data_IF_019772979087
#
_entry.id   IF_019772979087
#
_cell.length_a   1.000
_cell.length_b   1.000
_cell.length_c   1.000
_cell.angle_alpha   90.00
_cell.angle_beta   90.00
_cell.angle_gamma   90.00
#
_symmetry.space_group_name_H-M   'P 1'
#
loop_
_entity.id
_entity.type
_entity.pdbx_description
1 polymer ?
#
# COMPACT_ATOMS: atom_id res chain seq x y z
N UNK A 1 11.31 4.04 -32.97
CA UNK A 1 11.24 4.82 -31.78
C UNK A 1 10.33 5.91 -31.54
N UNK A 2 9.26 4.66 -30.86
CA UNK A 2 7.78 6.24 -30.41
C UNK A 2 8.27 6.83 -29.93
N UNK A 3 8.29 8.54 -29.82
CA UNK A 3 8.54 9.38 -28.68
C UNK A 3 7.46 9.28 -27.87
N UNK A 4 7.78 9.62 -26.74
CA UNK A 4 7.03 9.78 -25.17
C UNK A 4 5.65 10.83 -25.93
N UNK A 5 5.57 11.77 -26.69
CA UNK A 5 5.19 12.69 -27.26
C UNK A 5 4.44 12.14 -28.34
N UNK A 6 4.86 11.22 -28.92
CA UNK A 6 3.95 10.52 -30.00
C UNK A 6 2.76 9.94 -29.31
N UNK A 7 3.26 9.31 -28.10
CA UNK A 7 2.02 8.46 -27.24
C UNK A 7 1.03 9.65 -26.63
N UNK A 8 1.35 10.92 -26.38
CA UNK A 8 0.66 11.32 -25.60
C UNK A 8 -0.74 12.29 -27.09
N UNK A 9 -0.28 11.98 -28.30
CA UNK A 9 -1.28 12.42 -29.23
C UNK A 9 -2.16 11.22 -29.62
N UNK A 10 -1.66 10.17 -28.91
CA UNK A 10 -2.55 9.27 -29.70
C UNK A 10 -3.71 9.20 -28.69
N UNK A 11 -3.93 10.20 -27.84
CA UNK A 11 -5.62 10.19 -26.67
C UNK A 11 -5.13 9.24 -26.08
N UNK A 12 -4.97 8.80 -24.81
CA UNK A 12 -4.62 7.78 -23.66
C UNK A 12 -6.40 8.27 -23.38
N UNK A 13 -7.08 6.47 -23.49
CA UNK A 13 -8.31 6.72 -22.50
C UNK A 13 -8.31 7.19 -21.34
N UNK A 14 -9.10 8.28 -21.13
CA UNK A 14 -8.80 9.07 -20.06
C UNK A 14 -8.85 8.50 -18.35
N UNK A 15 -9.76 7.33 -18.56
CA UNK A 15 -9.73 6.44 -17.30
C UNK A 15 -8.05 5.84 -17.28
N UNK A 16 -7.59 5.42 -18.13
CA UNK A 16 -5.75 5.20 -18.00
C UNK A 16 -4.96 6.38 -17.50
N UNK A 17 -5.00 7.64 -17.76
CA UNK A 17 -4.88 8.72 -17.42
C UNK A 17 -4.74 8.86 -15.90
N UNK A 18 -6.15 8.83 -15.81
CA UNK A 18 -6.53 9.08 -14.14
C UNK A 18 -6.36 7.99 -12.86
N UNK A 19 -6.14 6.98 -14.12
CA UNK A 19 -5.52 5.32 -13.35
C UNK A 19 -3.66 5.52 -12.77
N UNK A 20 -2.87 6.23 -13.85
CA UNK A 20 -1.27 6.47 -13.79
C UNK A 20 -1.32 7.60 -12.54
N UNK A 21 -2.37 8.60 -12.85
CA UNK A 21 -2.25 9.82 -12.19
C UNK A 21 -2.29 9.44 -10.46
N UNK A 22 -3.29 8.53 -9.77
CA UNK A 22 -3.96 8.05 -9.13
C UNK A 22 -2.87 7.24 -8.37
N UNK A 23 -1.99 6.28 -8.80
CA UNK A 23 -1.08 5.50 -8.74
C UNK A 23 0.05 6.34 -8.40
N UNK A 24 0.42 7.28 -9.13
CA UNK A 24 1.68 8.70 -9.07
C UNK A 24 1.23 9.52 -7.25
N UNK A 25 0.41 10.11 -7.22
CA UNK A 25 -0.45 10.31 -6.39
C UNK A 25 -0.26 9.87 -4.80
N UNK A 26 -0.75 8.52 -5.12
CA UNK A 26 -0.63 7.24 -4.13
C UNK A 26 0.82 7.18 -3.39
N UNK A 27 1.99 6.72 -4.54
CA UNK A 27 2.81 6.35 -4.21
C UNK A 27 3.75 7.51 -3.72
N UNK A 28 3.62 8.59 -3.97
CA UNK A 28 4.07 9.67 -3.76
C UNK A 28 3.39 10.05 -2.15
N UNK A 29 2.13 10.11 -1.97
CA UNK A 29 1.87 10.34 -0.32
C UNK A 29 2.35 9.32 0.24
N UNK A 30 2.48 7.56 0.30
CA UNK A 30 3.21 6.76 1.37
C UNK A 30 4.56 7.58 1.38
N UNK A 31 5.26 7.65 0.75
CA UNK A 31 6.69 8.24 0.56
C UNK A 31 6.66 9.51 1.92
N UNK A 32 5.83 10.49 1.34
CA UNK A 32 5.67 11.26 2.43
C UNK A 32 5.42 10.52 3.76
N UNK A 33 4.18 10.17 3.95
CA UNK A 33 3.70 9.95 5.03
C UNK A 33 4.63 8.70 6.23
N UNK A 34 5.40 7.87 4.63
CA UNK A 34 6.38 6.68 5.95
C UNK A 34 7.34 8.02 6.40
N UNK A 35 8.28 8.52 5.39
CA UNK A 35 9.15 9.58 5.44
C UNK A 35 8.67 10.63 7.32
N UNK A 36 7.68 11.09 7.18
CA UNK A 36 7.25 11.58 8.40
C UNK A 36 7.17 11.02 9.51
N UNK A 37 6.45 9.42 9.86
CA UNK A 37 6.18 8.82 10.63
C UNK A 37 7.94 8.40 10.77
N UNK A 38 9.04 8.10 10.39
CA UNK A 38 10.26 7.67 10.69
C UNK A 38 10.49 8.34 11.02
N UNK A 39 10.88 10.43 10.88
CA UNK A 39 11.13 11.52 11.54
C UNK A 39 10.75 11.42 12.94
N UNK A 40 8.69 11.25 13.03
CA UNK A 40 8.41 11.53 14.96
C UNK A 40 9.19 10.73 15.57
N UNK A 41 9.28 9.18 15.10
CA UNK A 41 9.65 7.59 16.12
C UNK A 41 11.03 8.14 16.14
N UNK A 42 11.79 9.11 15.27
CA UNK A 42 13.39 8.80 15.85
C UNK A 42 13.80 7.81 14.92
N UNK A 43 13.55 7.37 13.94
CA UNK A 43 13.82 6.00 13.79
C UNK A 43 15.55 5.66 13.68
N UNK A 44 16.23 4.73 14.01
CA UNK A 44 17.61 5.07 14.11
C UNK A 44 18.13 4.32 12.29
N UNK A 45 17.67 3.37 11.94
CA UNK A 45 18.63 2.98 10.45
C UNK A 45 17.76 3.62 9.40
N UNK A 46 18.46 3.29 8.04
CA UNK A 46 17.51 2.99 7.09
C UNK A 46 16.60 4.38 6.51
N UNK A 47 16.95 5.53 7.22
CA UNK A 47 15.82 6.73 6.89
C UNK A 47 15.80 7.25 5.91
N UNK A 48 17.08 6.97 4.62
CA UNK A 48 17.53 7.68 3.79
C UNK A 48 16.42 7.53 2.66
N UNK A 49 15.87 8.28 1.55
CA UNK A 49 15.02 8.04 0.42
C UNK A 49 15.22 6.96 0.22
N UNK A 50 16.61 6.51 -0.54
CA UNK A 50 16.53 5.08 -1.32
C UNK A 50 16.04 3.76 -0.27
N UNK A 51 15.58 4.33 1.12
CA UNK A 51 15.49 2.77 1.96
C UNK A 51 13.76 2.88 1.96
N UNK A 52 13.59 3.88 2.19
CA UNK A 52 12.01 4.54 2.68
C UNK A 52 11.55 3.93 1.33
N UNK A 53 11.77 4.36 -0.15
CA UNK A 53 11.28 3.34 -1.72
C UNK A 53 11.43 2.20 -1.61
N UNK A 54 12.38 1.84 -1.19
CA UNK A 54 12.93 0.23 -1.03
C UNK A 54 11.86 -0.31 -0.02
N UNK A 55 11.61 0.03 1.18
CA UNK A 55 10.70 -0.19 2.11
C UNK A 55 9.06 -0.37 1.77
N UNK A 56 8.83 0.83 0.88
CA UNK A 56 7.41 0.66 0.35
C UNK A 56 7.56 -0.63 -0.56
N UNK A 57 7.99 -1.01 -1.16
CA UNK A 57 7.94 -1.98 -2.38
C UNK A 57 8.12 -3.34 -1.86
N UNK A 58 8.86 -3.55 -0.18
CA UNK A 58 8.76 -4.63 0.26
C UNK A 58 7.63 -4.96 1.34
N UNK A 59 6.61 -3.76 1.67
CA UNK A 59 5.49 -3.91 2.34
C UNK A 59 4.40 -3.97 1.37
N UNK A 60 4.57 -3.36 -0.06
CA UNK A 60 3.48 -3.43 -0.86
C UNK A 60 3.65 -4.98 -1.22
N UNK A 61 4.78 -5.38 -1.53
CA UNK A 61 4.60 -6.86 -1.78
C UNK A 61 4.56 -8.08 -0.35
N UNK A 62 4.41 -7.92 0.55
CA UNK A 62 3.97 -8.33 1.91
C UNK A 62 2.31 -8.51 1.77
N UNK A 63 1.71 -7.10 1.69
CA UNK A 63 0.01 -6.67 1.36
C UNK A 63 -0.21 -7.89 -0.04
N UNK A 64 0.40 -7.63 -1.01
CA UNK A 64 0.08 -8.62 -2.48
C UNK A 64 0.24 -10.15 -2.19
N UNK A 65 1.39 -10.39 -1.49
CA UNK A 65 1.46 -11.76 -0.37
C UNK A 65 0.09 -12.61 0.29
N UNK A 66 -0.02 -11.65 1.28
CA UNK A 66 -1.11 -11.63 2.26
C UNK A 66 -2.49 -11.71 1.48
N UNK A 67 -2.77 -10.57 0.03
CA UNK A 67 -3.89 -11.13 -0.17
C UNK A 67 -4.28 -11.72 -1.41
N UNK A 68 -3.25 -12.18 -1.73
CA UNK A 68 -3.60 -13.09 -2.97
C UNK A 68 -4.26 -14.31 -2.73
N UNK A 69 -4.68 -15.34 -1.45
CA UNK A 69 -5.93 -15.97 -0.94
C UNK A 69 -6.93 -15.44 -1.38
N UNK A 70 -7.46 -14.36 -1.26
CA UNK A 70 -8.57 -13.34 -1.43
C UNK A 70 -8.82 -13.27 -2.10
N UNK A 71 -8.13 -12.72 -3.32
CA UNK A 71 -7.86 -12.55 -4.89
C UNK A 71 -8.16 -13.62 -5.20
N UNK A 72 -7.99 -15.11 -5.12
CA UNK A 72 -7.79 -16.15 -5.71
C UNK A 72 -9.38 -16.28 -5.59
N UNK A 73 -9.94 -16.37 -4.23
CA UNK A 73 -11.53 -16.71 -3.82
C UNK A 73 -12.63 -15.72 -4.56
N UNK A 74 -11.83 -14.77 -4.59
CA UNK A 74 -12.73 -13.67 -5.23
C UNK A 74 -13.05 -14.05 -7.19
N UNK A 75 -11.92 -14.31 -7.76
CA UNK A 75 -11.73 -14.82 -8.95
C UNK A 75 -12.51 -16.37 -9.47
N UNK A 76 -12.56 -16.80 -8.40
CA UNK A 76 -13.24 -18.32 -8.67
C UNK A 76 -14.59 -18.36 -8.16
N UNK A 77 -15.27 -16.67 -7.78
CA UNK A 77 -16.85 -16.68 -7.44
C UNK A 77 -17.29 -16.39 -5.91
N UNK A 78 -15.76 -17.41 -5.26
CA UNK A 78 -16.51 -17.32 -4.13
C UNK A 78 -16.95 -15.74 -2.73
N UNK A 79 -16.78 -15.36 -3.36
CA UNK A 79 -17.69 -14.19 -2.76
C UNK A 79 -19.35 -14.27 -3.17
N UNK A 80 -19.42 -14.56 -4.09
CA UNK A 80 -21.03 -15.03 -4.68
C UNK A 80 -21.96 -15.53 -3.52
N UNK A 81 -20.67 -17.05 -3.27
CA UNK A 81 -21.14 -17.93 -2.64
C UNK A 81 -21.51 -17.71 -1.19
N UNK A 82 -21.17 -16.41 -0.62
CA UNK A 82 -21.49 -15.48 1.16
C UNK A 82 -20.01 -15.09 1.48
N UNK A 83 -18.83 -15.35 0.23
CA UNK A 83 -17.73 -14.68 0.80
C UNK A 83 -16.50 -15.49 1.70
N UNK A 84 -15.28 -15.36 2.09
CA UNK A 84 -14.83 -15.82 3.06
C UNK A 84 -14.86 -15.22 4.33
N UNK A 85 -14.75 -17.09 4.50
CA UNK A 85 -15.01 -16.94 6.80
C UNK A 85 -14.93 -15.85 7.01
N UNK A 86 -15.43 -15.07 7.89
CA UNK A 86 -14.80 -14.08 8.67
C UNK A 86 -13.87 -14.24 9.95
N UNK A 87 -13.74 -15.41 10.38
CA UNK A 87 -12.72 -15.72 11.28
C UNK A 87 -11.56 -15.75 10.43
N UNK A 88 -11.42 -16.02 9.19
CA UNK A 88 -10.19 -16.08 8.51
C UNK A 88 -9.92 -14.66 7.91
N UNK A 89 -10.67 -14.20 7.42
CA UNK A 89 -10.29 -12.52 7.52
C UNK A 89 -9.88 -12.09 8.59
N UNK A 90 -10.59 -12.00 9.59
CA UNK A 90 -9.58 -11.54 10.78
C UNK A 90 -8.34 -11.91 10.97
N UNK A 91 -8.31 -13.29 10.98
CA UNK A 91 -6.78 -13.83 11.03
C UNK A 91 -6.12 -13.28 10.66
N UNK A 92 -6.11 -13.25 9.21
CA UNK A 92 -5.12 -12.68 8.07
C UNK A 92 -5.20 -11.43 8.42
N UNK A 93 -6.05 -10.22 8.46
CA UNK A 93 -5.84 -8.95 8.85
C UNK A 93 -4.50 -8.79 10.42
N UNK A 94 -5.24 -9.42 11.24
CA UNK A 94 -4.46 -9.64 12.55
C UNK A 94 -2.72 -9.97 12.08
N UNK A 95 -2.48 -11.12 11.50
CA UNK A 95 -1.46 -11.56 11.00
C UNK A 95 -0.59 -10.35 9.68
N UNK A 96 -1.35 -9.75 9.02
CA UNK A 96 -0.85 -8.99 8.07
C UNK A 96 -0.72 -7.40 8.80
N UNK A 97 -1.52 -7.02 9.93
CA UNK A 97 -1.01 -5.96 11.14
C UNK A 97 0.20 -6.57 11.19
N UNK A 98 0.47 -7.36 12.02
CA UNK A 98 1.76 -7.85 12.88
C UNK A 98 2.75 -7.84 12.45
N UNK A 99 2.97 -8.37 10.67
CA UNK A 99 4.03 -9.20 10.04
C UNK A 99 4.73 -7.50 9.30
N UNK A 100 3.76 -6.40 9.09
CA UNK A 100 3.93 -5.38 8.83
C UNK A 100 4.34 -4.12 9.74
N UNK A 101 3.83 -4.40 11.19
CA UNK A 101 4.16 -3.88 12.54
C UNK A 101 5.96 -4.41 12.50
N UNK A 102 6.18 -5.82 12.32
CA UNK A 102 7.49 -6.29 12.42
C UNK A 102 8.83 -5.80 11.49
N UNK A 103 7.77 -5.77 9.83
CA UNK A 103 9.05 -5.30 9.13
C UNK A 103 9.15 -3.93 9.22
N UNK A 104 8.64 -3.20 9.44
CA UNK A 104 8.98 -1.90 9.70
C UNK A 104 10.00 -1.80 11.01
N UNK A 105 9.66 -2.62 12.22
CA UNK A 105 11.05 -2.77 13.18
C UNK A 105 12.07 -3.20 12.54
N UNK A 106 12.14 -3.93 11.79
CA UNK A 106 13.54 -4.84 11.32
C UNK A 106 13.81 -4.03 9.96
N UNK A 107 13.30 -3.13 9.31
CA UNK A 107 14.17 -2.24 8.58
C UNK A 107 14.53 -0.73 8.92
N UNK A 108 13.90 -0.54 10.06
CA UNK A 108 13.99 1.28 10.69
C UNK A 108 14.54 0.98 11.63
N UNK A 109 14.29 0.12 12.59
CA UNK A 109 14.48 -0.32 14.03
C UNK A 109 14.43 1.04 15.18
N UNK A 110 13.00 1.42 14.58
CA UNK A 110 11.94 2.43 15.80
C UNK A 110 11.89 1.91 17.12
N UNK A 111 12.25 0.47 17.43
CA UNK A 111 11.05 0.15 18.41
C UNK A 111 10.16 -0.53 18.24
N UNK A 112 9.44 -1.52 18.76
CA UNK A 112 8.12 -2.08 18.79
C UNK A 112 7.05 -1.17 18.42
N UNK A 113 6.73 -0.42 19.58
CA UNK A 113 5.46 0.64 20.07
C UNK A 113 5.63 2.04 19.01
N UNK A 114 6.68 1.94 18.82
CA UNK A 114 7.39 3.29 17.60
C UNK A 114 6.65 2.84 16.24
N UNK A 115 7.02 1.49 15.79
CA UNK A 115 6.69 0.69 14.75
C UNK A 115 5.20 0.75 14.28
N UNK A 116 4.44 0.37 15.53
CA UNK A 116 3.13 0.82 15.36
C UNK A 116 2.77 2.09 14.92
N UNK A 117 3.36 3.21 15.58
CA UNK A 117 3.10 4.93 15.00
C UNK A 117 3.26 4.78 13.44
N UNK A 118 4.42 4.18 13.10
CA UNK A 118 4.78 4.89 11.55
C UNK A 118 4.04 3.81 10.95
N UNK A 119 3.68 2.35 11.11
CA UNK A 119 2.32 1.41 10.87
C UNK A 119 0.91 2.32 10.39
N UNK A 120 0.59 3.23 11.47
CA UNK A 120 -0.41 4.11 11.40
C UNK A 120 -0.26 5.05 10.14
N UNK A 121 0.79 5.79 9.83
CA UNK A 121 1.56 6.64 8.67
C UNK A 121 1.16 5.71 7.42
N UNK A 122 1.48 4.62 7.67
CA UNK A 122 1.32 3.96 6.28
C UNK A 122 0.11 3.59 6.13
N UNK A 123 -1.00 3.46 7.14
CA UNK A 123 -1.98 3.13 6.45
C UNK A 123 -2.85 4.48 6.00
N UNK A 124 -2.42 5.51 6.56
CA UNK A 124 -3.80 6.43 6.09
C UNK A 124 -3.76 7.19 4.45
N UNK A 125 -2.96 7.25 3.76
CA UNK A 125 -2.61 7.30 2.47
C UNK A 125 -3.22 5.91 1.62
N UNK A 126 -3.16 4.44 1.96
CA UNK A 126 -4.13 3.93 1.91
C UNK A 126 -5.54 3.99 1.85
N UNK A 127 -6.33 4.31 3.25
CA UNK A 127 -7.38 4.69 3.56
C UNK A 127 -8.31 5.40 2.48
N UNK A 128 -7.34 6.90 2.64
CA UNK A 128 -7.99 7.71 1.87
C UNK A 128 -7.80 7.87 0.21
N UNK A 129 -6.94 6.50 -0.22
CA UNK A 129 -7.05 6.68 -1.69
C UNK A 129 -8.29 5.67 -1.71
N UNK A 130 -8.61 4.33 -1.00
CA UNK A 130 -9.71 3.31 -1.27
C UNK A 130 -10.98 4.78 -1.01
N UNK A 131 -10.94 5.36 -0.07
CA UNK A 131 -11.78 6.53 0.17
C UNK A 131 -12.48 7.19 -0.98
N UNK A 132 -11.12 7.83 -1.77
CA UNK A 132 -11.73 8.63 -2.96
C UNK A 132 -12.20 7.57 -4.08
N UNK A 133 -11.43 6.38 -4.53
CA UNK A 133 -11.77 5.49 -5.22
C UNK A 133 -13.13 4.89 -4.95
N UNK A 134 -13.28 4.82 -4.11
CA UNK A 134 -14.81 4.65 -3.56
C UNK A 134 -16.03 5.45 -4.41
N UNK A 135 -15.74 6.63 -4.02
CA UNK A 135 -16.40 8.01 -3.91
C UNK A 135 -16.55 8.01 -5.62
N UNK A 136 -15.32 8.11 -6.58
CA UNK A 136 -15.39 7.96 -7.88
C UNK A 136 -16.05 7.11 -8.71
N UNK A 137 -16.00 6.06 -8.12
CA UNK A 137 -16.45 4.88 -8.97
C UNK A 137 -17.75 4.18 -8.53
N UNK A 138 -18.67 4.99 -7.27
CA UNK A 138 -20.04 4.78 -6.88
C UNK A 138 -20.95 6.39 -7.48
#
# INVERSE_FOLDING_TARGET
MLSLYSIFQIGLPSELIISIVALIIFITSEIVFLKIGLKITKAEKRINLKWIVGSIFIQIGLIVFIGVPLIIIGASGGFEDGGPNLAILISLLIIGILLEINLINVLHEPGFGKSIVIFIFFVIPIVLTISVLVVILT
#
